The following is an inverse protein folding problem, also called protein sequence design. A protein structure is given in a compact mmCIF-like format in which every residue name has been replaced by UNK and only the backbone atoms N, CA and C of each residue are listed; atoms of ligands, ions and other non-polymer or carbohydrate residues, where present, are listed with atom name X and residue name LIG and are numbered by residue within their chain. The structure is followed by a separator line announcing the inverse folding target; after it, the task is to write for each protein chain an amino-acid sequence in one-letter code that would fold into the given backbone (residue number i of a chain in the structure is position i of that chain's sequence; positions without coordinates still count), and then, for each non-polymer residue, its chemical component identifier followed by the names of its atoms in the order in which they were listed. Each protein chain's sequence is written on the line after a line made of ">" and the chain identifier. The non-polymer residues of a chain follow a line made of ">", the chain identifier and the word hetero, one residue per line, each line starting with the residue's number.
data_IF_208337057136
#
_entry.id   IF_208337057136
#
_cell.length_a   1.000
_cell.length_b   1.000
_cell.length_c   1.000
_cell.angle_alpha   90.00
_cell.angle_beta   90.00
_cell.angle_gamma   90.00
#
_symmetry.space_group_name_H-M   'P 1'
#
loop_
_entity.id
_entity.type
_entity.pdbx_description
1 polymer ?
#
# COMPACT_ATOMS: atom_id res chain seq x y z
N UNK A 1 -16.73 -17.30 2.23
CA UNK A 1 -16.14 -16.50 3.02
C UNK A 1 -15.07 -15.80 2.63
N UNK A 2 -15.23 -14.42 2.99
CA UNK A 2 -14.12 -12.99 2.79
C UNK A 2 -12.73 -13.30 2.74
N UNK A 3 -11.56 -13.75 1.89
CA UNK A 3 -10.52 -14.19 2.43
C UNK A 3 -10.04 -12.52 2.33
N UNK A 4 -10.71 -11.63 2.83
CA UNK A 4 -9.93 -10.22 2.77
C UNK A 4 -10.56 -9.95 4.22
N UNK A 5 -9.61 -9.36 5.29
CA UNK A 5 -10.19 -9.56 7.11
C UNK A 5 -10.58 -8.32 7.02
N UNK A 6 -10.27 -6.96 6.77
CA UNK A 6 -10.21 -5.62 6.37
C UNK A 6 -10.41 -5.22 5.54
N UNK A 7 -11.14 -3.80 4.96
CA UNK A 7 -11.34 -3.20 3.82
C UNK A 7 -10.60 -1.66 4.00
N UNK A 8 -10.38 -1.29 5.15
CA UNK A 8 -9.36 0.06 5.47
C UNK A 8 -8.18 -0.12 5.74
N UNK A 9 -7.16 0.48 5.31
CA UNK A 9 -6.12 0.27 5.91
C UNK A 9 -5.79 0.56 7.03
N UNK A 10 -4.79 -0.07 7.52
CA UNK A 10 -4.46 -0.42 9.18
C UNK A 10 -3.58 1.08 9.85
N UNK A 11 -4.11 1.88 11.04
CA UNK A 11 -3.26 2.81 11.54
C UNK A 11 -1.83 3.03 11.07
N UNK A 12 -1.11 2.29 11.14
CA UNK A 12 0.54 2.16 10.84
C UNK A 12 0.70 2.07 8.96
N UNK A 13 -0.49 1.84 8.58
CA UNK A 13 -0.23 1.98 6.86
C UNK A 13 0.55 3.33 6.38
N UNK A 14 1.60 2.83 5.30
CA UNK A 14 2.10 3.87 4.98
C UNK A 14 1.63 4.69 3.69
N UNK A 15 0.68 4.47 3.32
CA UNK A 15 -0.09 5.23 2.54
C UNK A 15 -0.98 6.06 3.42
N UNK A 16 -1.55 6.21 5.06
CA UNK A 16 -2.14 7.18 5.54
C UNK A 16 -0.93 8.26 5.84
N UNK A 17 -1.34 9.47 5.19
CA UNK A 17 -0.71 11.13 5.86
C UNK A 17 -0.52 10.92 7.39
N UNK A 18 -1.39 10.43 8.25
CA UNK A 18 -1.27 10.43 9.76
C UNK A 18 -0.71 9.29 10.33
N UNK A 19 0.26 8.53 9.77
CA UNK A 19 0.97 7.43 9.76
C UNK A 19 1.96 8.20 10.20
N UNK A 20 2.97 7.64 10.95
CA UNK A 20 4.68 7.88 11.29
C UNK A 20 5.46 7.57 9.75
N UNK A 21 6.06 8.56 9.27
CA UNK A 21 6.53 8.20 8.07
C UNK A 21 7.89 8.17 7.99
N UNK A 22 8.51 7.94 9.62
CA UNK A 22 9.59 7.06 9.70
C UNK A 22 9.59 5.33 9.36
N UNK A 23 8.50 5.05 9.26
CA UNK A 23 7.91 3.72 9.40
C UNK A 23 8.15 2.46 10.75
N UNK A 24 8.72 3.18 11.94
CA UNK A 24 9.07 2.95 12.75
C UNK A 24 7.89 1.96 13.75
N UNK A 25 7.04 1.84 13.13
CA UNK A 25 5.81 1.29 13.45
C UNK A 25 5.56 0.09 12.48
N UNK A 26 6.17 -0.40 11.81
CA UNK A 26 6.24 -1.40 10.59
C UNK A 26 7.36 -2.24 10.84
N UNK A 27 7.16 -3.67 10.87
CA UNK A 27 8.00 -4.77 11.32
C UNK A 27 8.70 -4.76 9.81
N UNK A 28 10.02 -5.02 10.13
CA UNK A 28 11.35 -5.30 8.76
C UNK A 28 11.29 -4.51 7.75
N UNK A 29 10.57 -3.18 8.57
CA UNK A 29 10.88 -1.56 7.58
C UNK A 29 11.75 -1.54 7.09
N UNK A 30 12.19 -1.04 5.32
CA UNK A 30 13.51 -0.40 5.32
C UNK A 30 13.02 0.72 3.81
N UNK A 31 14.23 1.31 3.41
CA UNK A 31 13.79 2.43 2.59
C UNK A 31 13.99 1.61 1.40
N UNK A 32 15.02 0.71 1.31
CA UNK A 32 15.06 -0.17 0.37
C UNK A 32 14.06 -1.08 -0.34
N UNK A 33 13.05 -1.65 0.61
CA UNK A 33 12.40 -2.22 0.35
C UNK A 33 11.36 -1.64 -0.08
N UNK A 34 10.95 -0.45 0.58
CA UNK A 34 9.96 0.55 0.16
C UNK A 34 10.32 1.13 -1.27
N UNK A 35 11.76 1.61 -2.10
CA UNK A 35 11.56 2.02 -3.19
C UNK A 35 11.80 0.40 -4.33
N UNK A 36 11.94 -0.76 -3.99
CA UNK A 36 11.07 -1.86 -4.46
C UNK A 36 10.31 -2.11 -4.68
N UNK A 37 9.05 -1.56 -4.42
CA UNK A 37 7.90 -1.49 -4.02
C UNK A 37 7.37 -0.77 -5.59
N UNK A 38 8.16 0.35 -6.29
CA UNK A 38 8.02 1.28 -7.31
C UNK A 38 7.62 -0.08 -8.54
N UNK A 39 7.51 -1.32 -9.08
CA UNK A 39 7.53 -2.07 -9.67
C UNK A 39 5.96 -2.69 -9.66
N UNK A 40 5.36 -2.23 -8.56
CA UNK A 40 3.70 -2.50 -8.23
C UNK A 40 3.13 -1.22 -8.41
N UNK A 41 3.55 -0.65 -9.11
CA UNK A 41 2.40 1.01 -9.44
C UNK A 41 3.11 1.11 -10.90
N UNK A 42 2.39 2.91 -11.56
CA UNK A 42 2.84 3.03 -12.47
C UNK A 42 1.56 3.87 -13.47
N UNK A 43 1.53 4.65 -14.03
CA UNK A 43 0.26 5.58 -14.53
C UNK A 43 -0.34 4.71 -15.79
N UNK A 44 0.48 3.62 -16.77
CA UNK A 44 -0.44 2.69 -17.55
C UNK A 44 -0.70 1.53 -17.14
N UNK A 45 -1.83 1.19 -17.54
CA UNK A 45 -2.90 0.06 -17.26
C UNK A 45 -1.38 -1.36 -17.70
N UNK A 46 -0.73 -1.85 -16.83
CA UNK A 46 -0.09 -3.18 -17.15
C UNK A 46 -0.08 -4.50 -15.96
N UNK A 47 -0.12 -5.53 -16.68
CA UNK A 47 0.37 -6.42 -15.42
C UNK A 47 1.17 -6.30 -14.42
N UNK A 48 0.91 -5.93 -13.23
CA UNK A 48 2.22 -5.49 -12.70
C UNK A 48 2.26 -6.25 -11.16
N UNK A 49 3.26 -6.82 -10.19
CA UNK A 49 3.14 -7.78 -9.03
C UNK A 49 2.26 -6.69 -8.38
N UNK A 50 1.64 -6.75 -7.38
CA UNK A 50 0.06 -7.08 -6.45
C UNK A 50 1.08 -6.26 -5.09
N UNK A 51 0.95 -5.37 -4.81
CA UNK A 51 2.22 -4.26 -3.30
C UNK A 51 1.44 -5.72 -2.09
N UNK A 52 2.30 -6.39 -1.50
CA UNK A 52 1.58 -6.73 -0.34
C UNK A 52 1.47 -6.04 0.66
N UNK A 53 0.67 -6.36 1.39
CA UNK A 53 0.10 -5.75 3.15
C UNK A 53 1.76 -6.03 3.86
N UNK A 54 1.59 -3.92 4.60
CA UNK A 54 3.13 -4.61 5.87
C UNK A 54 2.18 -5.19 6.96
N UNK A 55 1.12 -5.32 7.04
CA UNK A 55 0.58 -6.01 8.32
C UNK A 55 0.42 -7.44 8.14
N UNK A 56 0.36 -8.07 7.54
CA UNK A 56 0.57 -9.48 7.22
C UNK A 56 1.88 -10.77 7.17
N UNK A 57 2.13 -12.05 7.71
CA UNK A 57 3.07 -12.15 7.49
C UNK A 57 3.46 -13.29 6.52
N UNK A 58 5.19 -12.89 6.43
CA UNK A 58 5.64 -13.73 4.96
C UNK A 58 5.16 -15.20 4.60
N UNK A 59 4.40 -15.11 3.48
CA UNK A 59 4.00 -16.65 2.84
C UNK A 59 2.56 -16.24 2.87
N UNK A 60 2.12 -15.36 3.62
CA UNK A 60 0.61 -15.11 3.62
C UNK A 60 -0.38 -13.84 3.65
N UNK A 61 0.72 -13.05 2.70
CA UNK A 61 0.44 -11.22 2.55
C UNK A 61 -1.07 -11.58 1.47
N UNK A 62 -1.75 -10.29 2.33
CA UNK A 62 -2.62 -9.83 0.70
C UNK A 62 -2.58 -8.79 0.42
N UNK A 63 -3.18 -8.45 -0.59
CA UNK A 63 -3.35 -7.06 -1.26
C UNK A 63 -2.98 -6.24 -0.77
N UNK A 64 -2.51 -4.93 -0.12
CA UNK A 64 -2.13 -3.66 0.30
C UNK A 64 -2.98 -2.59 0.15
N UNK A 65 -4.23 -2.05 1.09
CA UNK A 65 -5.76 -1.77 0.91
C UNK A 65 -5.21 -0.17 0.72
N UNK A 66 -4.19 -0.19 1.44
CA UNK A 66 -4.09 1.62 0.42
C UNK A 66 -3.38 1.74 -0.83
N UNK A 67 -2.36 1.25 -1.33
CA UNK A 67 -1.93 0.58 -2.59
C UNK A 67 -3.95 0.15 -3.26
N UNK A 68 -4.15 -0.63 -3.00
CA UNK A 68 -5.89 -0.93 -3.63
C UNK A 68 -6.48 0.33 -3.96
N UNK A 69 -6.78 1.30 -2.88
CA UNK A 69 -7.33 2.62 -2.46
C UNK A 69 -6.67 3.69 -3.55
N UNK A 70 -5.49 3.51 -3.74
CA UNK A 70 -4.74 4.59 -4.62
C UNK A 70 -4.71 4.51 -6.05
N UNK A 71 -3.35 3.20 -6.27
CA UNK A 71 -2.91 3.06 -7.21
C UNK A 71 -3.69 1.82 -7.98
N UNK A 72 -3.63 0.79 -6.91
CA UNK A 72 -4.20 -0.38 -7.68
C UNK A 72 -5.24 -0.72 -8.37
N UNK A 73 -5.99 0.11 -8.92
CA UNK A 73 -6.58 0.19 -10.14
C UNK A 73 -5.92 0.08 -11.50
N UNK A 74 -4.79 0.73 -11.42
CA UNK A 74 -3.99 0.64 -12.84
C UNK A 74 -3.37 -0.39 -12.91
N UNK A 75 -3.12 -1.61 -12.06
CA UNK A 75 -2.73 -3.05 -12.00
C UNK A 75 -3.77 -3.73 -12.57
N UNK A 76 -3.74 -3.98 -13.85
CA UNK A 76 -4.31 -4.70 -14.74
C UNK A 76 -4.88 -6.39 -13.83
N UNK A 77 -3.75 -7.06 -13.06
CA UNK A 77 -3.86 -7.87 -12.18
C UNK A 77 -4.65 -7.67 -11.04
N UNK A 78 -5.09 -6.67 -10.38
CA UNK A 78 -6.06 -6.30 -9.71
C UNK A 78 -7.09 -6.32 -9.87
N UNK A 79 -7.28 -5.64 -11.35
CA UNK A 79 -8.58 -5.65 -11.80
C UNK A 79 -9.03 -7.07 -12.22
N UNK A 80 -8.40 -8.24 -12.74
CA UNK A 80 -8.58 -10.04 -12.63
C UNK A 80 -9.09 -10.39 -11.47
N UNK A 81 -8.03 -9.95 -10.11
CA UNK A 81 -8.41 -10.31 -9.20
C UNK A 81 -9.95 -10.50 -8.48
N UNK A 82 -9.86 -8.62 -8.90
CA UNK A 82 -11.41 -7.99 -7.93
C UNK A 82 -12.44 -8.74 -8.99
N UNK A 83 -12.73 -8.98 -10.46
CA UNK A 83 -13.59 -9.79 -10.53
C UNK A 83 -13.67 -11.33 -10.37
N UNK A 84 -13.04 -11.68 -10.03
CA UNK A 84 -12.82 -12.99 -9.81
C UNK A 84 -13.16 -13.48 -8.00
N UNK A 85 -13.02 -12.01 -7.43
CA UNK A 85 -13.44 -11.91 -6.16
C UNK A 85 -12.71 -12.18 -4.62
N UNK A 86 -11.41 -12.17 -5.43
CA UNK A 86 -10.11 -12.44 -4.52
C UNK A 86 -9.60 -11.41 -3.69
N UNK A 87 -10.12 -10.03 -4.72
CA UNK A 87 -9.51 -8.45 -3.52
C UNK A 87 -11.19 -7.82 -3.95
N UNK A 88 -11.31 -7.45 -2.82
CA UNK A 88 -12.80 -6.49 -2.70
C UNK A 88 -12.49 -4.99 -3.24
N UNK A 89 -12.01 -4.68 -4.02
CA UNK A 89 -11.30 -3.47 -4.68
C UNK A 89 -12.26 -2.30 -4.46
N UNK A 90 -13.73 -2.72 -5.02
CA UNK A 90 -14.84 -1.70 -5.00
C UNK A 90 -14.94 -0.91 -3.85
N UNK A 91 -15.20 -2.05 -2.77
CA UNK A 91 -15.45 -1.75 -0.88
C UNK A 91 -14.26 -1.40 -0.21
N UNK A 92 -12.79 -1.85 -0.59
CA UNK A 92 -11.98 -1.20 -0.21
C UNK A 92 -11.74 0.62 -0.41
N UNK A 93 -12.05 0.98 -2.23
CA UNK A 93 -12.02 2.66 -2.88
C UNK A 93 -12.86 2.85 -1.69
N UNK A 94 -14.18 2.47 -1.66
CA UNK A 94 -15.34 3.25 -0.92
C UNK A 94 -15.18 3.57 0.62
N UNK A 95 -14.63 2.24 1.16
CA UNK A 95 -14.21 2.41 2.11
C UNK A 95 -13.18 3.48 2.86
N UNK A 96 -12.07 4.06 2.05
CA UNK A 96 -10.92 4.55 2.22
C UNK A 96 -10.97 6.39 1.51
N UNK A 97 -12.77 6.50 0.94
CA UNK A 97 -12.75 8.31 0.63
C UNK A 97 -12.60 9.17 1.61
N UNK A 98 -13.00 8.51 2.84
CA UNK A 98 -12.68 9.59 3.95
C UNK A 98 -11.31 9.54 4.66
N UNK A 99 -10.13 8.97 4.16
CA UNK A 99 -9.18 8.49 5.10
C UNK A 99 -8.19 9.46 4.09
N UNK A 100 -7.20 10.25 4.62
CA UNK A 100 -6.42 11.11 4.06
C UNK A 100 -5.24 10.02 4.13
N UNK A 101 -4.69 10.03 2.51
CA UNK A 101 -3.86 9.13 1.87
C UNK A 101 -3.21 9.88 1.69
N UNK A 102 -1.84 9.42 0.72
CA UNK A 102 -1.12 10.11 -0.35
C UNK A 102 -1.69 10.00 -1.68
N UNK A 103 -1.81 10.91 -2.23
CA UNK A 103 -2.68 10.66 -4.09
C UNK A 103 -1.64 9.79 -4.88
N UNK A 104 -0.33 9.52 -4.33
CA UNK A 104 0.36 8.83 -5.30
C UNK A 104 1.52 7.95 -4.66
N UNK A 105 2.03 6.70 -5.37
CA UNK A 105 3.05 6.14 -4.55
C UNK A 105 4.14 6.78 -4.48
N UNK A 106 4.52 8.07 -5.43
CA UNK A 106 5.66 9.20 -5.65
C UNK A 106 5.69 10.03 -4.37
N UNK A 107 4.09 10.56 -4.18
CA UNK A 107 3.92 11.04 -2.95
C UNK A 107 4.54 10.39 -1.25
N UNK A 108 3.53 8.95 -1.58
CA UNK A 108 4.24 8.38 0.05
C UNK A 108 5.60 8.30 -0.12
N UNK A 109 6.26 7.69 -0.72
CA UNK A 109 8.04 7.26 -0.73
C UNK A 109 8.80 8.73 -0.70
N UNK A 110 8.45 9.81 -1.38
CA UNK A 110 9.00 11.42 -1.10
C UNK A 110 8.92 11.67 0.38
N UNK A 111 7.70 11.09 1.02
CA UNK A 111 7.39 11.72 2.41
C UNK A 111 8.83 10.84 3.53
N UNK A 112 8.34 9.32 3.52
CA UNK A 112 9.20 8.71 3.87
C UNK A 112 10.49 8.95 4.06
N UNK A 113 11.15 9.16 2.64
CA UNK A 113 12.44 9.00 2.34
C UNK A 113 13.02 10.17 3.35
N UNK A 114 12.26 11.62 3.17
CA UNK A 114 12.19 13.03 3.88
C UNK A 114 12.21 12.79 5.44
N UNK A 115 11.27 12.14 5.70
CA UNK A 115 11.28 11.57 7.24
C UNK A 115 12.78 10.45 7.62
N UNK A 116 13.26 9.86 7.22
CA UNK A 116 14.65 8.99 7.32
C UNK A 116 15.71 10.26 7.03
N UNK A 117 15.87 11.02 6.26
CA UNK A 117 16.88 11.68 6.26
C UNK A 117 16.64 12.77 7.67
N UNK A 118 16.08 13.17 8.49
CA UNK A 118 15.90 14.05 9.40
C UNK A 118 16.36 13.52 10.80
N UNK A 119 16.20 12.03 10.43
CA UNK A 119 16.27 11.71 12.12
C UNK A 119 18.27 11.60 12.54
N UNK A 120 18.61 11.43 13.12
CA UNK A 120 20.11 11.82 13.22
C UNK A 120 20.46 10.00 12.97
N UNK A 121 21.33 9.71 12.58
CA UNK A 121 22.13 8.26 12.63
C UNK A 121 22.50 7.81 13.92
N UNK A 122 21.04 7.20 14.46
CA UNK A 122 21.64 6.72 15.97
C UNK A 122 22.97 5.51 15.96
#
# INVERSE_FOLDING_TARGET
>A
MTRYPATKPCGTCPWRRSADPTGAAIPGYSLELMRGLERTVGPDDAFRDVMACHGDQIGGETPCRGYLAVEGFSNLRVRVLAMLGDVPLGAVRRACVDIDMYPSYAEMRAAHEAAADKEPLR
#
